data_IF_835043193901
#
_entry.id   IF_835043193901
#
_cell.length_a   1.000
_cell.length_b   1.000
_cell.length_c   1.000
_cell.angle_alpha   90.00
_cell.angle_beta   90.00
_cell.angle_gamma   90.00
#
_symmetry.space_group_name_H-M   'P 1'
#
loop_
_entity.id
_entity.type
_entity.pdbx_description
1 polymer ?
#
# COMPACT_ATOMS: atom_id res chain seq x y z
N UNK A 1 13.59 12.11 11.58
CA UNK A 1 12.89 10.95 12.11
C UNK A 1 11.84 10.34 11.08
N UNK A 2 12.09 9.18 10.45
CA UNK A 2 11.14 8.41 9.48
C UNK A 2 9.98 7.54 10.38
N UNK A 3 8.57 7.57 9.89
CA UNK A 3 7.45 7.56 10.63
C UNK A 3 7.86 6.13 10.96
N UNK A 4 8.56 4.98 10.11
CA UNK A 4 8.60 3.47 10.91
C UNK A 4 9.66 3.19 11.41
N UNK A 5 10.35 4.38 11.88
CA UNK A 5 11.23 4.00 12.91
C UNK A 5 10.99 4.01 14.18
N UNK A 6 9.48 3.96 14.60
CA UNK A 6 8.83 3.86 15.62
C UNK A 6 7.63 2.45 15.46
N UNK A 7 8.03 1.32 14.56
CA UNK A 7 7.03 0.58 14.25
C UNK A 7 7.87 -0.79 14.70
N UNK A 8 7.76 -2.06 15.21
CA UNK A 8 8.29 -3.09 15.66
C UNK A 8 7.45 -3.77 15.76
N UNK A 9 7.96 -5.24 15.65
CA UNK A 9 7.38 -6.55 15.44
C UNK A 9 5.80 -6.77 14.68
N UNK A 10 6.20 -6.11 13.48
CA UNK A 10 4.57 -6.44 12.52
C UNK A 10 5.52 -6.53 10.67
N UNK A 11 4.54 -7.73 10.54
CA UNK A 11 4.53 -7.62 8.87
C UNK A 11 4.07 -7.05 7.90
N UNK A 12 4.53 -5.53 7.54
CA UNK A 12 4.17 -4.76 6.32
C UNK A 12 3.69 -5.34 4.86
N UNK A 13 2.37 -4.91 4.64
CA UNK A 13 2.10 -5.64 3.07
C UNK A 13 2.32 -4.18 1.98
N UNK A 14 2.75 -3.85 1.30
CA UNK A 14 3.04 -2.91 0.28
C UNK A 14 2.79 -2.95 -1.27
N UNK A 15 2.32 -1.95 -1.99
CA UNK A 15 2.57 -2.15 -3.29
C UNK A 15 3.76 -1.99 -3.67
N UNK A 16 4.00 -2.98 -4.87
CA UNK A 16 5.67 -2.98 -5.57
C UNK A 16 6.18 -1.76 -5.50
N UNK A 17 5.52 0.10 -5.59
CA UNK A 17 6.51 1.08 -5.48
C UNK A 17 6.70 1.71 -4.33
N UNK A 18 6.43 0.73 -2.97
CA UNK A 18 6.98 0.79 -1.65
C UNK A 18 8.09 -0.15 -1.46
N UNK A 19 8.64 -1.08 -2.30
CA UNK A 19 10.07 -1.77 -1.97
C UNK A 19 10.84 -1.32 -1.91
N UNK A 20 11.04 -0.32 -0.43
CA UNK A 20 12.43 0.46 -0.43
C UNK A 20 13.11 -0.75 0.32
N UNK A 21 14.33 -1.02 -0.54
CA UNK A 21 15.11 -2.28 -0.10
C UNK A 21 16.27 -2.15 1.09
N UNK A 22 16.46 -0.15 1.16
CA UNK A 22 17.46 0.28 1.65
C UNK A 22 16.76 0.54 3.29
N UNK A 23 15.77 0.85 2.90
CA UNK A 23 14.85 1.15 4.19
C UNK A 23 14.43 0.01 5.51
N UNK A 24 14.32 -1.29 4.67
CA UNK A 24 14.07 -2.51 5.35
C UNK A 24 15.29 -3.11 5.01
N UNK A 25 16.27 -3.39 5.63
CA UNK A 25 17.70 -3.66 5.53
C UNK A 25 17.66 -4.83 6.50
N UNK A 26 18.91 -5.59 6.83
CA UNK A 26 18.72 -6.27 7.55
C UNK A 26 18.81 -5.90 9.35
N UNK A 27 19.01 -4.53 9.58
CA UNK A 27 19.42 -4.08 10.44
C UNK A 27 18.09 -3.68 11.24
N UNK A 28 17.19 -2.90 10.57
CA UNK A 28 15.86 -2.80 10.51
C UNK A 28 14.79 -4.07 11.34
N UNK A 29 15.61 -5.12 10.53
CA UNK A 29 14.50 -6.49 10.03
C UNK A 29 15.16 -6.74 11.43
N UNK A 30 16.53 -6.88 11.96
CA UNK A 30 16.95 -7.45 13.17
C UNK A 30 16.73 -6.36 14.43
N UNK A 31 16.56 -5.27 14.15
CA UNK A 31 16.50 -4.32 15.84
C UNK A 31 14.83 -4.27 16.00
N UNK A 32 14.52 -4.03 14.80
CA UNK A 32 13.04 -3.98 15.31
C UNK A 32 11.58 -4.51 14.97
N UNK A 33 12.55 -6.06 14.15
CA UNK A 33 11.13 -7.11 14.28
C UNK A 33 10.23 -6.86 12.87
N UNK A 34 10.72 -6.13 11.92
CA UNK A 34 10.06 -5.65 10.96
C UNK A 34 10.62 -6.17 9.22
N UNK A 35 9.02 -6.34 8.58
CA UNK A 35 9.19 -7.23 6.65
C UNK A 35 8.34 -6.60 6.39
N UNK A 36 8.73 -6.42 5.24
CA UNK A 36 8.60 -5.15 4.18
C UNK A 36 7.61 -6.52 3.13
N UNK A 37 6.26 -7.28 2.68
CA UNK A 37 6.28 -7.99 1.48
C UNK A 37 5.28 -7.06 0.47
N UNK A 38 5.98 -7.21 -0.56
CA UNK A 38 5.71 -6.65 -1.97
C UNK A 38 5.53 -7.65 -3.17
N UNK A 39 4.56 -7.55 -3.82
CA UNK A 39 4.44 -8.62 -4.90
C UNK A 39 6.09 -8.63 -5.79
N UNK A 40 6.42 -9.94 -6.10
CA UNK A 40 7.84 -10.18 -6.60
C UNK A 40 7.43 -9.37 -8.11
N UNK A 41 8.81 -8.42 -8.21
CA UNK A 41 9.21 -7.42 -9.73
C UNK A 41 9.56 -8.81 -10.56
N UNK A 42 9.60 -8.65 -11.35
CA UNK A 42 10.19 -9.49 -12.71
C UNK A 42 12.07 -9.14 -13.07
N UNK A 43 12.53 -9.73 -13.04
CA UNK A 43 14.15 -9.62 -13.05
C UNK A 43 14.41 -9.18 -14.35
N UNK A 44 14.90 -7.88 -15.04
CA UNK A 44 15.06 -7.59 -16.22
C UNK A 44 16.18 -8.63 -16.92
N UNK A 45 16.59 -9.05 -17.88
CA UNK A 45 17.24 -9.62 -18.57
C UNK A 45 17.30 -11.38 -18.19
N UNK A 46 15.83 -11.71 -17.20
CA UNK A 46 16.45 -13.24 -16.78
C UNK A 46 16.00 -14.37 -17.73
N UNK A 47 16.49 -15.48 -18.07
CA UNK A 47 15.93 -16.76 -18.84
C UNK A 47 14.70 -16.98 -18.61
N UNK A 48 14.23 -17.32 -19.98
CA UNK A 48 12.26 -18.36 -19.55
C UNK A 48 12.44 -19.14 -19.10
N UNK A 49 13.68 -20.06 -19.04
CA UNK A 49 13.69 -21.22 -17.81
C UNK A 49 14.11 -21.00 -16.69
N UNK A 50 14.77 -19.77 -16.10
CA UNK A 50 14.82 -19.31 -15.35
C UNK A 50 13.24 -18.88 -14.89
N UNK A 51 12.27 -17.84 -15.24
CA UNK A 51 11.72 -17.22 -15.18
C UNK A 51 10.33 -18.53 -15.26
N UNK A 52 10.34 -20.08 -15.87
CA UNK A 52 9.12 -20.78 -15.62
C UNK A 52 9.40 -21.70 -14.56
N UNK A 53 10.72 -21.55 -13.86
CA UNK A 53 11.26 -22.39 -12.67
C UNK A 53 10.48 -21.80 -11.83
N UNK A 54 10.38 -20.13 -11.54
CA UNK A 54 10.14 -19.73 -10.39
C UNK A 54 8.97 -19.01 -10.19
N UNK A 55 8.40 -19.28 -11.44
CA UNK A 55 6.84 -18.65 -11.91
C UNK A 55 5.85 -18.94 -10.93
N UNK A 56 5.74 -20.58 -10.10
CA UNK A 56 4.83 -21.25 -9.33
C UNK A 56 4.88 -20.28 -8.28
N UNK A 57 6.11 -20.37 -7.74
CA UNK A 57 5.94 -19.79 -6.70
C UNK A 57 5.60 -17.78 -6.52
N UNK A 58 6.55 -17.12 -7.78
CA UNK A 58 6.42 -16.01 -8.09
C UNK A 58 4.75 -15.48 -7.73
N UNK A 59 3.83 -16.28 -8.82
CA UNK A 59 2.66 -15.99 -8.76
C UNK A 59 1.90 -16.10 -7.54
N UNK A 60 1.82 -17.34 -6.76
CA UNK A 60 1.27 -17.84 -5.53
C UNK A 60 1.89 -16.23 -4.33
N UNK A 61 3.19 -16.60 -4.37
CA UNK A 61 3.23 -15.10 -3.40
C UNK A 61 2.91 -13.94 -3.77
N UNK A 62 3.20 -13.30 -5.05
CA UNK A 62 2.14 -12.06 -5.56
C UNK A 62 0.79 -12.17 -5.55
N UNK A 63 0.16 -13.21 -5.91
CA UNK A 63 -1.58 -13.53 -5.37
C UNK A 63 -1.78 -12.91 -3.65
N UNK A 64 -1.27 -13.82 -3.01
CA UNK A 64 -1.27 -13.78 -1.49
C UNK A 64 -0.76 -12.54 -0.71
N UNK A 65 0.13 -11.67 -1.38
CA UNK A 65 0.52 -10.17 -1.06
C UNK A 65 -1.14 -9.38 -1.52
N UNK A 66 -1.19 -9.62 -2.78
CA UNK A 66 -2.38 -8.89 -3.76
C UNK A 66 -3.63 -8.73 -2.50
N UNK A 67 -3.77 -10.35 -2.52
CA UNK A 67 -4.79 -10.61 -1.24
C UNK A 67 -5.46 -9.87 -0.03
N UNK A 68 -3.90 -9.81 0.45
CA UNK A 68 -3.74 -9.17 1.85
C UNK A 68 -4.61 -7.53 1.25
N UNK A 69 -3.85 -6.85 0.17
CA UNK A 69 -4.27 -5.60 0.06
C UNK A 69 -5.25 -4.86 -0.47
N UNK A 70 -5.93 -6.05 -1.10
CA UNK A 70 -7.51 -6.30 -2.05
C UNK A 70 -8.62 -5.27 -0.86
N UNK A 71 -8.94 -5.45 0.41
CA UNK A 71 -9.56 -4.82 1.23
C UNK A 71 -9.61 -3.19 1.16
N UNK A 72 -8.18 -2.92 1.58
CA UNK A 72 -7.89 -1.17 1.61
C UNK A 72 -8.28 -0.74 0.05
N UNK A 73 -7.50 -1.41 -1.06
CA UNK A 73 -7.59 -0.74 -2.43
C UNK A 73 -9.27 -0.46 -2.66
N UNK A 74 -10.23 -1.82 -2.21
CA UNK A 74 -11.18 -1.43 -2.31
C UNK A 74 -11.97 -0.40 -1.91
N UNK A 75 -11.83 -0.52 -0.35
CA UNK A 75 -11.85 0.70 0.04
C UNK A 75 -11.61 2.29 0.07
N UNK A 76 -10.71 2.38 -0.58
CA UNK A 76 -10.43 3.59 -1.35
C UNK A 76 -10.83 3.80 -2.21
N UNK A 77 -10.97 3.33 -3.32
CA UNK A 77 -11.81 2.85 -4.40
C UNK A 77 -13.45 3.12 -4.03
N UNK A 78 -13.92 2.80 -3.33
CA UNK A 78 -15.56 3.15 -3.31
C UNK A 78 -15.27 4.58 -2.60
N UNK A 79 -14.70 4.92 -1.45
CA UNK A 79 -14.61 6.51 -0.95
C UNK A 79 -14.49 7.55 -2.11
N UNK A 80 -13.69 7.30 -2.99
CA UNK A 80 -13.52 8.23 -3.68
C UNK A 80 -14.64 7.90 -4.95
N UNK A 81 -15.24 7.07 -4.96
CA UNK A 81 -16.60 7.07 -6.06
C UNK A 81 -17.58 7.59 -5.27
N UNK A 82 -17.65 7.19 -4.29
CA UNK A 82 -19.42 8.34 -3.45
C UNK A 82 -18.91 9.20 -2.91
N UNK A 83 -17.61 9.65 -2.78
CA UNK A 83 -17.13 11.11 -2.23
C UNK A 83 -16.79 11.94 -3.16
N UNK A 84 -15.79 11.69 -4.36
CA UNK A 84 -15.18 12.62 -5.37
C UNK A 84 -13.93 12.79 -4.01
N UNK A 85 -13.05 12.25 -3.11
CA UNK A 85 -12.18 12.94 -2.24
C UNK A 85 -11.07 13.70 -3.16
N UNK A 86 -10.76 13.05 -3.89
CA UNK A 86 -9.68 13.33 -4.98
C UNK A 86 -9.76 14.54 -5.17
N UNK A 87 -10.28 15.39 -5.43
CA UNK A 87 -11.21 16.64 -6.00
C UNK A 87 -10.16 17.74 -4.90
N UNK A 88 -9.81 17.00 -3.95
CA UNK A 88 -8.75 17.85 -2.83
C UNK A 88 -7.80 18.26 -3.65
N UNK A 89 -7.24 17.54 -4.57
CA UNK A 89 -5.59 18.14 -5.25
C UNK A 89 -5.96 19.40 -6.14
N UNK A 90 -7.43 19.93 -6.15
CA UNK A 90 -7.65 21.33 -6.58
C UNK A 90 -7.86 22.01 -5.92
N UNK A 91 -7.92 21.90 -4.68
CA UNK A 91 -7.59 22.81 -3.32
C UNK A 91 -6.70 23.53 -3.29
N UNK A 92 -6.27 24.76 -2.93
CA UNK A 92 -5.41 25.91 -2.88
C UNK A 92 -4.81 26.20 -1.48
N UNK A 93 -6.09 26.15 -0.75
CA UNK A 93 -5.44 26.25 0.74
C UNK A 93 -5.55 25.27 1.76
N UNK A 94 -4.37 25.45 2.54
CA UNK A 94 -4.77 24.24 3.75
C UNK A 94 -5.94 24.54 4.40
N UNK A 95 -6.69 25.09 4.93
CA UNK A 95 -7.94 25.39 5.15
C UNK A 95 -9.12 24.85 4.64
N UNK A 96 -8.77 25.30 3.18
CA UNK A 96 -9.85 24.48 2.50
C UNK A 96 -9.80 23.11 2.37
N UNK A 97 -8.48 22.56 2.29
CA UNK A 97 -8.23 21.22 1.76
C UNK A 97 -8.35 20.28 3.50
N UNK A 98 -8.52 20.76 4.37
CA UNK A 98 -9.46 20.25 5.61
C UNK A 98 -10.59 20.31 5.87
N UNK A 99 -11.42 21.36 5.36
CA UNK A 99 -12.32 21.20 5.31
C UNK A 99 -13.26 20.34 4.45
N UNK A 100 -12.57 20.49 3.18
CA UNK A 100 -12.96 19.30 1.85
C UNK A 100 -12.90 18.32 2.30
N UNK A 101 -11.46 17.53 2.75
CA UNK A 101 -11.09 16.55 2.97
C UNK A 101 -12.37 15.75 4.55
N UNK A 102 -12.18 16.18 5.24
CA UNK A 102 -13.52 15.81 6.42
C UNK A 102 -14.75 15.94 6.05
N UNK A 103 -15.49 16.37 5.51
CA UNK A 103 -16.62 17.22 4.99
C UNK A 103 -16.79 15.68 3.96
N UNK A 104 -15.93 14.89 2.92
CA UNK A 104 -15.75 14.06 2.40
C UNK A 104 -15.90 12.98 3.00
N UNK A 105 -15.23 12.67 3.98
CA UNK A 105 -15.27 11.62 4.64
C UNK A 105 -16.27 11.71 5.71
N UNK A 106 -16.88 12.76 6.31
CA UNK A 106 -18.09 12.36 7.15
C UNK A 106 -19.49 12.11 6.34
N UNK A 107 -19.34 12.68 5.03
CA UNK A 107 -20.43 12.30 3.72
C UNK A 107 -20.06 10.48 3.90
N UNK A 108 -18.95 9.79 3.74
CA UNK A 108 -18.78 8.85 3.52
C UNK A 108 -19.43 8.13 4.56
N UNK A 109 -19.52 8.44 5.95
CA UNK A 109 -19.83 7.42 6.87
C UNK A 109 -21.51 7.73 7.09
N UNK A 110 -22.15 8.39 6.63
CA UNK A 110 -23.41 8.91 6.42
C UNK A 110 -23.56 7.95 5.18
N UNK A 111 -23.58 7.47 4.30
CA UNK A 111 -23.58 5.94 3.10
C UNK A 111 -23.53 5.52 3.51
N UNK A 112 -22.80 4.85 4.65
CA UNK A 112 -22.74 3.96 5.41
C UNK A 112 -23.77 3.25 6.36
N UNK A 113 -24.18 3.92 6.96
CA UNK A 113 -25.10 4.25 7.99
C UNK A 113 -26.59 4.19 7.21
N UNK A 114 -27.19 4.72 6.34
CA UNK A 114 -28.01 4.78 5.43
C UNK A 114 -28.15 4.00 3.84
#
# INVERSE_FOLDING_TARGET
LNWGDNIFNRTIFGDKIYSDFEYFDETKIRSQNIAMLTPIKGIKGQSDQEKQRSRAFNDLFSTAVSKVRQPIESFFNWLNEKTKIQRAQKVRSTSGLLVHTMGKIAIAFIYLIF
#
